data_IF_695104573703
#
_entry.id   IF_695104573703
#
_cell.length_a   1.000
_cell.length_b   1.000
_cell.length_c   1.000
_cell.angle_alpha   90.00
_cell.angle_beta   90.00
_cell.angle_gamma   90.00
#
_symmetry.space_group_name_H-M   'P 1'
#
loop_
_entity.id
_entity.type
_entity.pdbx_description
1 polymer ?
#
# COMPACT_ATOMS: atom_id res chain seq x y z
N UNK A 1 2.39 5.40 -4.43
CA UNK A 1 0.53 6.44 -4.28
C UNK A 1 1.15 7.69 -3.39
N UNK A 2 0.07 8.56 -3.23
CA UNK A 2 -0.18 9.39 -2.02
C UNK A 2 0.47 9.68 -0.71
N UNK A 3 0.78 8.41 -0.21
CA UNK A 3 1.26 8.37 0.92
C UNK A 3 2.76 8.32 0.53
N UNK A 4 3.17 8.05 -0.22
CA UNK A 4 4.92 8.10 -0.77
C UNK A 4 5.46 9.28 -1.04
N UNK A 5 4.30 9.80 -1.85
CA UNK A 5 4.41 11.39 -1.97
C UNK A 5 5.38 12.43 -0.87
N UNK A 6 4.18 12.25 0.30
CA UNK A 6 4.98 12.73 1.62
C UNK A 6 5.99 12.31 2.27
N UNK A 7 6.14 11.11 2.02
CA UNK A 7 7.80 10.53 2.28
C UNK A 7 8.76 11.35 1.53
N UNK A 8 8.33 11.32 0.22
CA UNK A 8 9.59 11.88 -0.74
C UNK A 8 9.86 13.52 -0.33
N UNK A 9 8.70 13.80 0.24
CA UNK A 9 8.93 15.20 0.55
C UNK A 9 9.81 15.50 1.64
N UNK A 10 9.56 14.82 2.70
CA UNK A 10 10.58 14.76 4.01
C UNK A 10 11.81 14.34 3.52
N UNK A 11 12.03 13.63 2.16
CA UNK A 11 13.45 13.25 1.60
C UNK A 11 13.84 14.61 1.48
N UNK A 12 13.39 15.15 0.29
CA UNK A 12 13.61 15.84 -0.66
C UNK A 12 14.06 17.53 0.42
N UNK A 13 13.31 17.87 1.72
CA UNK A 13 13.24 19.01 2.22
C UNK A 13 14.95 18.58 3.36
N UNK A 14 14.80 17.52 3.37
CA UNK A 14 15.77 16.80 4.58
C UNK A 14 17.40 17.18 3.40
N UNK A 15 17.07 16.50 2.56
CA UNK A 15 18.24 16.78 1.42
C UNK A 15 18.31 17.63 0.90
N UNK A 16 17.94 18.98 0.60
CA UNK A 16 17.99 20.22 0.66
C UNK A 16 19.03 20.84 2.10
N UNK A 17 18.29 20.48 3.31
CA UNK A 17 19.18 21.21 3.98
C UNK A 17 20.32 20.86 4.44
N UNK A 18 20.54 19.51 3.79
CA UNK A 18 21.98 18.49 3.80
C UNK A 18 23.25 19.16 2.28
N UNK A 19 22.43 20.22 1.62
CA UNK A 19 23.14 21.07 0.51
C UNK A 19 23.38 20.20 -0.34
N UNK A 20 22.24 18.65 -0.76
CA UNK A 20 22.57 18.26 -1.87
C UNK A 20 21.99 18.94 -3.40
N UNK A 21 22.59 18.80 -4.62
CA UNK A 21 21.42 19.62 -5.50
C UNK A 21 20.43 19.19 -6.18
N UNK A 22 19.66 19.66 -6.72
CA UNK A 22 18.23 19.32 -7.23
C UNK A 22 18.64 17.95 -8.02
N UNK A 23 19.81 18.07 -9.09
CA UNK A 23 19.63 16.93 -9.61
C UNK A 23 20.22 15.74 -8.89
N UNK A 24 21.16 15.53 -7.75
CA UNK A 24 21.17 14.67 -6.77
C UNK A 24 20.17 14.10 -5.95
N UNK A 25 19.08 15.56 -5.61
CA UNK A 25 17.93 14.54 -5.42
C UNK A 25 17.06 13.94 -5.93
N UNK A 26 16.78 14.38 -7.26
CA UNK A 26 16.14 14.10 -8.52
C UNK A 26 16.64 12.51 -8.89
N UNK A 27 18.12 12.27 -9.22
CA UNK A 27 18.76 10.95 -9.49
C UNK A 27 18.68 10.02 -8.28
N UNK A 28 18.73 10.42 -7.07
CA UNK A 28 18.13 9.96 -5.91
C UNK A 28 16.72 9.12 -5.96
N UNK A 29 15.72 9.98 -6.09
CA UNK A 29 14.25 9.72 -6.02
C UNK A 29 13.97 8.98 -7.30
N UNK A 30 14.67 8.97 -8.28
CA UNK A 30 14.18 8.32 -9.50
C UNK A 30 14.92 6.89 -9.61
N UNK A 31 15.53 6.95 -8.68
CA UNK A 31 16.42 5.48 -8.71
C UNK A 31 16.20 4.67 -7.56
N UNK A 32 14.87 5.02 -6.66
CA UNK A 32 14.36 4.25 -5.79
C UNK A 32 13.75 2.98 -5.95
N UNK A 33 14.16 2.28 -5.88
CA UNK A 33 12.94 0.77 -6.10
C UNK A 33 12.37 0.33 -5.09
N UNK A 34 11.14 0.16 -5.09
CA UNK A 34 9.98 -0.65 -4.05
C UNK A 34 11.11 -1.49 -3.22
N UNK A 35 10.96 -1.64 -1.94
CA UNK A 35 11.74 -2.90 -1.09
C UNK A 35 10.60 -4.36 -1.29
N UNK A 36 11.17 -5.21 -0.99
CA UNK A 36 10.05 -6.49 -1.76
C UNK A 36 9.06 -6.53 -0.83
N UNK A 37 7.99 -6.40 -0.70
CA UNK A 37 6.68 -6.26 0.13
C UNK A 37 6.51 -5.37 0.45
N UNK A 38 6.62 -4.17 -0.50
CA UNK A 38 6.05 -3.17 0.51
C UNK A 38 5.75 -1.79 -0.93
N UNK A 39 4.62 -2.13 -0.88
CA UNK A 39 3.56 -1.25 -2.46
C UNK A 39 4.03 -1.84 -3.44
N UNK A 40 5.02 -2.98 -3.69
CA UNK A 40 5.25 -3.89 -4.67
C UNK A 40 4.33 -3.90 -5.83
N UNK A 41 4.44 -3.75 -6.99
CA UNK A 41 3.77 -4.45 -8.44
C UNK A 41 4.40 -5.05 -8.98
N UNK A 42 3.90 -6.38 -9.15
CA UNK A 42 4.42 -7.49 -10.04
C UNK A 42 3.25 -7.76 -11.15
N UNK A 43 3.91 -7.55 -12.35
CA UNK A 43 3.36 -7.69 -13.44
C UNK A 43 3.08 -9.33 -14.03
N UNK A 44 2.13 -10.12 -13.49
CA UNK A 44 1.60 -11.08 -13.87
C UNK A 44 1.05 -11.19 -15.50
N UNK A 45 1.26 -12.21 -16.34
CA UNK A 45 0.78 -12.45 -17.64
C UNK A 45 -0.76 -11.92 -17.97
N UNK A 46 -1.71 -11.60 -17.41
CA UNK A 46 -3.15 -11.09 -17.20
C UNK A 46 -3.62 -10.77 -15.65
N UNK A 47 -2.15 -10.36 -15.26
CA UNK A 47 -2.86 -9.78 -13.36
C UNK A 47 -1.94 -9.17 -13.19
N UNK A 48 -1.85 -8.12 -12.44
CA UNK A 48 -1.65 -7.56 -11.75
C UNK A 48 -1.32 -8.11 -10.08
N UNK A 49 -0.42 -7.63 -9.25
CA UNK A 49 -0.18 -8.15 -7.36
C UNK A 49 0.30 -6.99 -7.20
N UNK A 50 -0.76 -6.11 -6.19
CA UNK A 50 0.02 -4.91 -5.32
C UNK A 50 0.47 -6.37 -4.28
N UNK A 51 1.47 -5.95 -3.73
CA UNK A 51 2.48 -6.77 -2.98
C UNK A 51 3.00 -5.88 -1.43
N UNK A 52 1.97 -5.63 -0.71
CA UNK A 52 2.00 -4.98 0.72
C UNK A 52 2.21 -5.47 1.80
N UNK A 53 3.05 -6.93 2.36
CA UNK A 53 3.11 -7.88 2.71
C UNK A 53 4.43 -7.26 3.99
N UNK A 54 4.86 -6.67 3.85
CA UNK A 54 6.12 -7.02 4.96
C UNK A 54 5.75 -6.01 6.31
N UNK A 55 5.04 -5.18 6.65
CA UNK A 55 4.21 -4.75 7.79
C UNK A 55 2.53 -4.51 7.50
N UNK A 56 1.65 -5.18 8.08
CA UNK A 56 0.33 -4.66 8.12
C UNK A 56 0.09 -3.79 9.30
N UNK A 57 -0.69 -2.90 9.10
CA UNK A 57 -0.98 -1.97 10.30
C UNK A 57 -2.45 -1.40 10.21
N UNK A 58 -3.06 -1.21 10.70
CA UNK A 58 -4.49 -0.13 10.15
C UNK A 58 -4.56 0.70 9.30
N UNK A 59 -3.39 1.89 9.32
CA UNK A 59 -3.63 2.93 8.60
C UNK A 59 -3.12 2.47 7.26
N UNK A 60 -1.96 1.33 7.13
CA UNK A 60 -1.24 0.77 5.78
C UNK A 60 -2.30 0.02 5.14
N UNK A 61 -3.08 -1.08 6.11
CA UNK A 61 -4.19 -1.23 5.05
C UNK A 61 -5.72 -0.83 4.31
N UNK A 62 -5.96 0.23 5.31
CA UNK A 62 -7.17 1.39 4.93
C UNK A 62 -6.47 2.05 3.77
N UNK A 63 -5.14 2.52 3.49
CA UNK A 63 -4.43 2.86 2.49
C UNK A 63 -4.25 2.34 1.18
N UNK A 64 -4.29 1.05 1.66
CA UNK A 64 -3.84 -0.14 -0.21
C UNK A 64 -5.41 -0.42 -0.22
N UNK A 65 -6.33 -0.78 0.62
CA UNK A 65 -7.99 -0.80 0.20
C UNK A 65 -8.28 0.53 -0.72
N UNK A 66 -7.84 1.80 -0.25
CA UNK A 66 -8.41 2.67 -0.74
C UNK A 66 -7.39 3.06 -2.14
N UNK A 67 -6.89 2.65 -2.70
CA UNK A 67 -5.73 2.26 -3.52
C UNK A 67 -6.13 2.06 -4.28
N UNK A 68 -6.62 0.44 -4.30
CA UNK A 68 -6.78 -0.14 -5.22
C UNK A 68 -8.05 -0.58 -5.82
N UNK A 69 -8.81 0.06 -4.65
CA UNK A 69 -10.57 0.79 -4.77
C UNK A 69 -10.54 1.79 -6.19
N UNK A 70 -9.71 2.69 -5.88
CA UNK A 70 -9.56 4.02 -6.96
C UNK A 70 -9.34 3.40 -7.76
N UNK A 71 -8.46 2.78 -8.25
CA UNK A 71 -7.85 1.66 -9.74
C UNK A 71 -9.51 1.52 -10.87
N UNK A 72 -9.68 1.95 -11.65
CA UNK A 72 -10.77 1.97 -12.74
C UNK A 72 -10.20 0.47 -13.11
N UNK A 73 -11.35 -0.37 -13.16
CA UNK A 73 -11.30 -2.01 -13.27
C UNK A 73 -11.70 -1.64 -14.60
N UNK A 74 -11.05 -2.33 -16.00
CA UNK A 74 -11.61 -2.90 -16.99
C UNK A 74 -13.03 -3.78 -16.93
N UNK A 75 -13.72 -3.88 -18.21
CA UNK A 75 -14.62 -4.84 -17.94
C UNK A 75 -14.65 -6.57 -17.56
N UNK A 76 -13.99 -6.79 -18.01
CA UNK A 76 -13.40 -8.28 -17.45
C UNK A 76 -12.53 -8.34 -15.89
N UNK A 77 -11.93 -7.15 -15.93
CA UNK A 77 -11.38 -6.99 -14.88
C UNK A 77 -11.77 -7.66 -13.45
N UNK A 78 -11.56 -8.32 -12.29
CA UNK A 78 -11.71 -8.91 -11.12
C UNK A 78 -10.49 -7.87 -9.62
N UNK A 79 -11.12 -7.19 -9.12
CA UNK A 79 -10.44 -6.06 -7.83
C UNK A 79 -10.76 -7.95 -6.90
N UNK A 80 -9.57 -7.82 -6.39
CA UNK A 80 -9.47 -9.24 -5.59
C UNK A 80 -8.50 -8.62 -4.04
N UNK A 81 -8.88 -8.63 -3.09
CA UNK A 81 -8.28 -8.66 -1.82
C UNK A 81 -7.95 -9.88 -1.53
N UNK A 82 -6.95 -10.07 -0.84
CA UNK A 82 -6.50 -11.06 -0.06
C UNK A 82 -5.37 -10.43 1.52
N UNK A 83 -6.18 -10.39 2.16
CA UNK A 83 -5.88 -9.56 3.67
C UNK A 83 -5.48 -10.60 4.83
N UNK A 84 -4.22 -10.54 5.50
CA UNK A 84 -3.61 -11.02 6.71
C UNK A 84 -3.99 -10.65 7.79
N UNK A 85 -3.61 -11.21 8.91
CA UNK A 85 -3.48 -10.82 10.32
C UNK A 85 -2.47 -9.23 10.30
N UNK A 86 -2.85 -8.38 10.78
CA UNK A 86 -2.23 -7.44 11.68
C UNK A 86 -1.75 -7.83 13.13
N UNK A 87 -0.09 -8.10 13.22
CA UNK A 87 0.27 -8.05 14.52
C UNK A 87 0.39 -7.07 15.17
N UNK A 88 0.55 -7.15 16.45
CA UNK A 88 1.34 -6.52 17.82
C UNK A 88 0.24 -5.43 18.02
N UNK A 89 -1.28 -5.31 17.71
CA UNK A 89 -2.10 -4.21 18.16
C UNK A 89 -2.91 -4.99 19.11
N UNK A 90 -2.03 -5.46 20.35
CA UNK A 90 -2.91 -6.05 21.25
C UNK A 90 -4.35 -5.94 21.40
N UNK A 91 -5.07 -4.85 22.00
CA UNK A 91 -6.17 -5.18 22.61
C UNK A 91 -6.90 -4.17 21.57
N UNK A 92 -6.46 -3.51 20.88
CA UNK A 92 -7.23 -3.12 20.05
C UNK A 92 -7.76 -4.14 18.81
N UNK A 93 -6.77 -5.18 18.25
CA UNK A 93 -6.84 -6.20 17.25
C UNK A 93 -8.52 -6.28 16.84
N UNK A 94 -9.55 -6.83 17.75
CA UNK A 94 -10.07 -7.02 17.42
C UNK A 94 -10.85 -5.90 16.39
N UNK A 95 -11.07 -4.83 17.24
CA UNK A 95 -11.47 -3.19 16.37
C UNK A 95 -10.90 -2.82 15.27
N UNK A 96 -9.44 -3.27 15.21
CA UNK A 96 -9.04 -3.25 14.12
C UNK A 96 -9.20 -3.59 13.09
N UNK A 97 -9.19 -5.30 13.15
CA UNK A 97 -9.25 -6.12 12.03
C UNK A 97 -10.91 -5.78 11.76
N UNK A 98 -11.84 -5.63 12.39
CA UNK A 98 -13.61 -5.52 12.02
C UNK A 98 -13.48 -3.78 11.56
N UNK A 99 -12.99 -3.08 11.38
CA UNK A 99 -12.63 -1.95 10.86
C UNK A 99 -12.24 -1.82 9.50
N UNK A 100 -11.29 -2.85 9.06
CA UNK A 100 -10.81 -3.11 8.02
C UNK A 100 -11.06 -3.98 7.16
N UNK A 101 -11.80 -4.82 7.24
CA UNK A 101 -12.79 -6.40 6.95
C UNK A 101 -13.69 -5.12 6.49
N UNK A 102 -14.87 -4.28 7.35
CA UNK A 102 -15.69 -3.74 7.04
C UNK A 102 -15.33 -2.54 5.56
N UNK A 103 -14.21 -1.81 6.11
CA UNK A 103 -13.74 -0.98 4.90
C UNK A 103 -13.15 -2.01 3.38
N UNK A 104 -12.88 -3.13 3.65
CA UNK A 104 -12.55 -4.30 2.33
C UNK A 104 -14.09 -4.58 1.62
N UNK A 105 -15.19 -5.19 2.85
CA UNK A 105 -16.11 -5.55 1.69
C UNK A 105 -17.30 -4.50 1.67
N UNK A 106 -16.96 -2.92 1.77
CA UNK A 106 -17.80 -2.19 1.39
C UNK A 106 -17.21 -1.54 0.10
N UNK A 107 -15.84 -1.84 -0.20
CA UNK A 107 -15.24 -1.50 -1.92
C UNK A 107 -16.18 -2.03 -2.55
N UNK A 108 -15.26 -1.34 -3.70
CA UNK A 108 -15.62 -2.61 -5.10
C UNK A 108 -15.24 -3.73 -5.46
N UNK A 109 -14.30 -4.54 -4.35
CA UNK A 109 -14.02 -5.48 -4.67
C UNK A 109 -14.88 -6.86 -4.83
N UNK A 110 -14.34 -7.56 -6.17
CA UNK A 110 -14.94 -8.78 -6.47
C UNK A 110 -15.53 -9.83 -5.46
N UNK A 111 -13.89 -9.50 -5.11
CA UNK A 111 -13.84 -11.14 -4.07
C UNK A 111 -13.08 -10.51 -2.44
N UNK A 112 -13.13 -10.44 -0.89
CA UNK A 112 -12.06 -10.68 -0.19
C UNK A 112 -12.24 -11.67 0.46
N UNK A 113 -10.89 -12.17 0.94
CA UNK A 113 -10.00 -13.27 1.32
C UNK A 113 -9.31 -12.52 2.70
N UNK A 114 -10.16 -13.47 3.90
CA UNK A 114 -8.96 -13.04 5.00
C UNK A 114 -8.36 -14.44 5.24
N UNK A 115 -7.61 -14.36 5.42
CA UNK A 115 -6.60 -15.20 6.62
C UNK A 115 -5.64 -15.19 7.78
N UNK A 116 -6.30 -15.57 9.06
CA UNK A 116 -5.80 -15.61 10.35
C UNK A 116 -6.51 -15.82 11.15
N UNK A 117 -6.01 -15.48 12.00
CA UNK A 117 -6.82 -16.09 13.41
C UNK A 117 -7.69 -14.87 14.12
#
# INVERSE_FOLDING_TARGET
GKYNYKNALGAIALAQVLGLSSRQISDGISSLKPLSGRSEILDGKNFFIMQDCYNANPDSMEKAIEFVGSVKKNTDAKKIFVLGDMLELGSDSKSAHEKTGLLAANSDADLVIFIGT
#
